data_IF_080942488584
#
_entry.id   IF_080942488584
#
_cell.length_a   1.000
_cell.length_b   1.000
_cell.length_c   1.000
_cell.angle_alpha   90.00
_cell.angle_beta   90.00
_cell.angle_gamma   90.00
#
_symmetry.space_group_name_H-M   'P 1'
#
loop_
_entity.id
_entity.type
_entity.pdbx_description
1 polymer ?
#
# COMPACT_ATOMS: atom_id res chain seq x y z
N UNK A 1 -10.51 11.34 -19.26
CA UNK A 1 -10.82 12.77 -18.49
C UNK A 1 -9.51 13.39 -18.05
N UNK A 2 -9.79 14.61 -18.50
CA UNK A 2 -8.42 15.65 -17.57
C UNK A 2 -8.69 15.94 -16.23
N UNK A 3 -7.37 15.92 -15.42
CA UNK A 3 -7.71 16.74 -14.16
C UNK A 3 -8.73 17.85 -13.72
N UNK A 4 -9.01 18.76 -14.66
CA UNK A 4 -9.89 20.01 -14.65
C UNK A 4 -11.13 19.42 -14.71
N UNK A 5 -11.68 18.48 -15.47
CA UNK A 5 -12.64 18.04 -16.10
C UNK A 5 -12.86 17.12 -14.89
N UNK A 6 -12.57 16.25 -14.00
CA UNK A 6 -12.30 15.00 -13.11
C UNK A 6 -13.08 16.27 -11.92
N UNK A 7 -12.60 17.44 -11.50
CA UNK A 7 -12.60 18.46 -10.21
C UNK A 7 -14.24 18.86 -10.69
N UNK A 8 -14.20 19.12 -11.96
CA UNK A 8 -15.99 19.83 -12.39
C UNK A 8 -17.05 18.92 -12.01
N UNK A 9 -16.38 17.33 -12.48
CA UNK A 9 -17.54 16.53 -12.56
C UNK A 9 -17.97 15.77 -11.18
N UNK A 10 -16.83 15.85 -10.31
CA UNK A 10 -16.46 15.19 -8.78
C UNK A 10 -16.92 16.20 -7.98
N UNK A 11 -18.02 15.74 -7.13
CA UNK A 11 -18.33 16.33 -5.98
C UNK A 11 -17.26 16.26 -4.87
N UNK A 12 -16.40 16.77 -4.56
CA UNK A 12 -15.51 17.26 -3.46
C UNK A 12 -16.15 17.80 -2.37
N UNK A 13 -16.82 18.62 -2.02
CA UNK A 13 -17.27 19.06 -0.99
C UNK A 13 -18.00 18.53 0.16
N UNK A 14 -17.63 18.47 1.29
CA UNK A 14 -17.52 18.11 1.90
C UNK A 14 -17.12 16.41 2.24
N UNK A 15 -16.50 16.27 1.38
CA UNK A 15 -15.66 14.73 1.70
C UNK A 15 -14.76 14.78 2.39
N UNK A 16 -14.50 13.36 3.04
CA UNK A 16 -13.59 13.59 4.31
C UNK A 16 -11.86 13.20 4.00
N UNK A 17 -11.27 14.06 4.38
CA UNK A 17 -10.12 13.66 4.01
C UNK A 17 -9.43 12.62 5.29
N UNK A 18 -8.92 11.37 4.48
CA UNK A 18 -8.46 10.11 5.04
C UNK A 18 -6.81 10.27 5.75
N UNK A 19 -6.03 10.93 4.84
CA UNK A 19 -4.43 11.57 4.48
C UNK A 19 -3.88 13.06 4.02
N UNK A 20 -3.71 13.69 4.66
CA UNK A 20 -2.77 14.96 4.11
C UNK A 20 -1.33 15.05 4.70
N UNK A 21 -0.77 15.69 3.58
CA UNK A 21 0.71 15.69 4.05
C UNK A 21 1.31 16.73 3.02
N UNK A 22 2.63 17.75 3.73
CA UNK A 22 3.26 17.86 2.97
C UNK A 22 4.96 17.89 2.88
N UNK A 23 6.00 18.08 2.63
CA UNK A 23 6.93 17.95 2.37
C UNK A 23 7.89 18.98 2.60
N UNK A 24 8.27 19.55 3.73
CA UNK A 24 9.24 20.30 3.85
C UNK A 24 10.64 19.79 3.66
N UNK A 25 11.52 20.60 2.06
CA UNK A 25 12.73 20.39 1.86
C UNK A 25 13.16 21.39 2.85
N UNK A 26 14.43 21.44 3.93
CA UNK A 26 14.85 23.13 4.52
C UNK A 26 13.15 23.24 5.29
N UNK A 27 13.80 23.98 6.86
CA UNK A 27 12.42 24.07 7.62
C UNK A 27 11.55 25.24 7.23
N UNK A 28 11.65 25.79 6.67
CA UNK A 28 11.01 26.83 5.75
C UNK A 28 9.92 27.17 4.77
N UNK A 29 9.93 25.92 3.12
CA UNK A 29 9.28 26.29 2.85
C UNK A 29 8.37 24.81 2.40
N UNK A 30 7.21 24.81 2.70
CA UNK A 30 6.16 23.61 1.85
C UNK A 30 6.44 23.59 0.29
N UNK A 31 6.66 22.83 -0.45
CA UNK A 31 6.96 22.68 -1.76
C UNK A 31 5.63 21.74 -2.46
N UNK A 32 5.27 20.95 -2.06
CA UNK A 32 4.11 20.08 -2.18
C UNK A 32 3.11 20.15 -1.41
N UNK A 33 1.88 19.69 -1.52
CA UNK A 33 0.50 19.39 -0.52
C UNK A 33 0.09 18.06 -1.39
N UNK A 34 -0.25 16.97 -0.65
CA UNK A 34 -0.81 15.95 -1.26
C UNK A 34 -1.93 15.84 -0.13
N UNK A 35 -3.31 15.58 -0.65
CA UNK A 35 -4.53 15.37 -0.03
C UNK A 35 -5.74 13.89 -0.55
N UNK A 36 -5.57 12.71 0.39
CA UNK A 36 -6.65 12.08 0.00
C UNK A 36 -7.62 11.89 0.73
N UNK A 37 -8.67 11.55 0.22
CA UNK A 37 -10.21 11.18 0.63
C UNK A 37 -11.05 10.20 0.19
N UNK A 38 -12.03 10.04 1.07
CA UNK A 38 -13.24 9.62 0.42
C UNK A 38 -14.11 10.39 -0.30
N UNK A 39 -14.68 9.94 -1.04
CA UNK A 39 -16.38 10.54 -1.58
C UNK A 39 -17.26 10.20 -0.95
N UNK A 40 -17.97 11.04 -0.49
CA UNK A 40 -19.78 10.62 0.56
C UNK A 40 -20.63 9.91 -0.96
N UNK A 41 -20.39 10.02 -2.49
CA UNK A 41 -21.02 9.47 -3.41
C UNK A 41 -20.61 9.52 -4.29
N UNK A 42 -20.45 8.90 -5.69
CA UNK A 42 -20.00 8.63 -7.17
C UNK A 42 -19.48 7.36 -7.40
N UNK A 43 -18.66 7.51 -8.71
CA UNK A 43 -18.48 6.23 -9.16
C UNK A 43 -17.10 5.60 -8.46
N UNK A 44 -16.69 6.91 -7.79
CA UNK A 44 -15.17 6.65 -7.11
C UNK A 44 -15.33 6.61 -5.32
N UNK A 45 -15.36 5.84 -4.70
CA UNK A 45 -14.96 5.82 -4.06
C UNK A 45 -14.35 6.72 -2.95
N UNK A 46 -12.92 6.83 -3.34
CA UNK A 46 -11.77 7.30 -3.02
C UNK A 46 -10.81 8.55 -3.87
N UNK A 47 -10.18 9.57 -3.83
CA UNK A 47 -10.25 10.75 -4.28
C UNK A 47 -8.35 10.62 -4.10
N UNK A 48 -7.83 11.83 -4.56
CA UNK A 48 -6.40 11.95 -4.87
C UNK A 48 -6.32 13.56 -5.30
N UNK A 49 -5.64 14.16 -4.27
CA UNK A 49 -5.42 15.83 -5.11
C UNK A 49 -3.53 16.23 -4.70
N UNK A 50 -3.08 16.36 -5.46
CA UNK A 50 -1.58 16.52 -5.05
C UNK A 50 -1.51 18.30 -6.25
N UNK A 51 -0.94 19.08 -5.79
CA UNK A 51 0.04 20.12 -5.61
C UNK A 51 1.38 20.32 -5.60
N UNK A 52 2.26 20.40 -6.68
CA UNK A 52 3.64 20.93 -6.40
C UNK A 52 3.99 22.11 -6.64
N UNK A 53 5.60 22.62 -6.81
CA UNK A 53 6.45 23.53 -6.70
C UNK A 53 5.01 24.74 -6.53
N UNK A 54 5.08 24.90 -4.85
CA UNK A 54 3.64 25.80 -4.06
C UNK A 54 4.28 27.17 -3.81
N UNK A 55 3.87 27.76 -4.35
CA UNK A 55 3.90 29.47 -3.90
C UNK A 55 2.33 30.24 -3.17
N UNK A 56 2.68 29.80 -1.73
CA UNK A 56 1.68 30.73 -1.12
C UNK A 56 1.51 32.51 -1.13
N UNK A 57 0.41 32.88 -1.98
CA UNK A 57 -0.36 34.46 -1.38
C UNK A 57 -0.77 34.26 -0.14
N UNK A 58 -1.62 33.18 0.34
CA UNK A 58 -2.53 33.30 1.41
C UNK A 58 -2.24 31.82 2.29
N UNK A 59 -2.32 31.95 3.68
CA UNK A 59 -3.03 30.27 4.40
C UNK A 59 -1.33 29.95 4.93
N UNK A 60 -0.71 30.47 4.35
CA UNK A 60 0.93 29.77 4.55
C UNK A 60 1.18 29.11 6.43
N UNK A 61 1.03 30.38 7.06
CA UNK A 61 0.86 30.34 8.45
C UNK A 61 0.27 29.15 9.15
N UNK A 62 -1.24 29.28 8.96
CA UNK A 62 -2.50 28.64 9.24
C UNK A 62 -2.17 26.83 8.49
N UNK A 63 -2.15 26.68 7.38
CA UNK A 63 -0.88 25.24 7.06
C UNK A 63 0.00 24.60 7.97
N UNK A 64 1.23 25.73 8.41
CA UNK A 64 2.18 25.38 8.88
C UNK A 64 1.26 24.93 10.54
N UNK A 65 0.62 25.31 11.20
CA UNK A 65 0.32 25.46 12.40
C UNK A 65 -0.40 24.47 12.35
N UNK A 66 -0.86 23.84 11.04
CA UNK A 66 -2.36 22.42 11.12
C UNK A 66 -1.55 21.24 11.03
N UNK A 67 0.30 21.56 9.80
CA UNK A 67 0.68 20.31 9.40
C UNK A 67 1.70 19.77 10.75
N UNK A 68 1.86 20.96 11.65
CA UNK A 68 2.34 20.71 12.81
C UNK A 68 2.10 19.78 14.19
N UNK A 69 0.50 19.66 13.29
CA UNK A 69 -0.49 18.57 14.14
C UNK A 69 -0.64 17.77 13.52
N UNK A 70 0.01 16.61 12.86
CA UNK A 70 -0.21 15.69 11.97
C UNK A 70 -2.05 14.64 12.22
N UNK A 71 -2.15 14.63 13.53
CA UNK A 71 -3.47 14.03 13.46
C UNK A 71 -4.77 14.91 13.50
N UNK A 72 -4.83 16.48 13.38
CA UNK A 72 -5.96 17.02 13.05
C UNK A 72 -6.34 16.85 11.45
N UNK A 73 -5.45 16.24 10.87
CA UNK A 73 -6.38 16.24 9.22
C UNK A 73 -6.82 14.92 9.17
N UNK A 74 -6.83 13.74 9.54
CA UNK A 74 -7.48 12.80 10.08
C UNK A 74 -8.72 12.81 10.50
N UNK A 75 -9.63 12.73 9.56
CA UNK A 75 -11.32 12.89 9.79
C UNK A 75 -11.66 14.21 9.20
N UNK A 76 -10.60 15.55 8.99
CA UNK A 76 -11.62 16.45 8.60
C UNK A 76 -11.94 16.61 6.84
N UNK A 77 -12.83 17.69 6.79
CA UNK A 77 -13.65 18.34 5.28
C UNK A 77 -13.02 18.72 4.87
N UNK A 78 -12.86 18.31 3.40
CA UNK A 78 -12.63 19.11 2.00
C UNK A 78 -13.57 20.04 2.10
N UNK A 79 -13.54 21.43 1.92
CA UNK A 79 -14.72 22.38 2.12
C UNK A 79 -15.05 23.00 0.68
N UNK A 80 -13.96 23.31 0.05
CA UNK A 80 -13.78 23.52 -1.30
C UNK A 80 -12.40 23.36 -1.89
N UNK A 81 -12.37 23.41 -3.28
CA UNK A 81 -10.91 23.06 -3.64
C UNK A 81 -11.71 23.91 -5.27
N UNK A 82 -10.95 25.36 -5.73
CA UNK A 82 -10.84 25.83 -6.95
C UNK A 82 -9.65 25.48 -7.65
N UNK A 83 -9.19 25.22 -8.97
CA UNK A 83 -8.15 25.39 -9.96
C UNK A 83 -8.60 26.16 -11.10
N UNK A 84 -7.64 26.91 -11.23
CA UNK A 84 -7.70 27.96 -12.08
C UNK A 84 -6.43 27.76 -13.35
N UNK A 85 -6.65 27.24 -14.26
CA UNK A 85 -5.29 27.29 -15.09
C UNK A 85 -4.42 28.52 -16.15
N UNK A 86 -3.55 28.76 -15.37
CA UNK A 86 -2.64 29.80 -15.87
C UNK A 86 -1.72 29.48 -17.03
N UNK A 87 -1.27 30.61 -17.46
CA UNK A 87 -0.22 30.47 -18.66
C UNK A 87 0.73 29.67 -18.55
N UNK A 88 1.17 29.51 -17.32
CA UNK A 88 2.48 28.82 -15.98
C UNK A 88 1.77 28.33 -15.02
N UNK A 89 0.97 26.82 -14.86
CA UNK A 89 0.58 26.18 -13.96
C UNK A 89 -0.69 26.69 -13.26
N UNK A 90 -1.02 26.65 -12.12
CA UNK A 90 -2.27 27.30 -11.30
C UNK A 90 -2.41 27.79 -10.31
N UNK A 91 -3.56 28.60 -10.08
CA UNK A 91 -4.10 29.30 -9.07
C UNK A 91 -5.34 28.25 -8.72
N UNK A 92 -4.63 28.35 -7.35
CA UNK A 92 -5.53 27.15 -6.34
C UNK A 92 -6.23 27.84 -5.20
N UNK A 93 -7.26 27.80 -4.78
CA UNK A 93 -8.23 28.09 -3.31
C UNK A 93 -8.65 26.68 -3.12
N UNK A 94 -7.86 26.51 -1.75
CA UNK A 94 -8.23 25.16 -0.84
C UNK A 94 -8.91 25.34 0.28
N UNK A 95 -9.75 24.88 0.82
CA UNK A 95 -10.59 25.30 1.65
C UNK A 95 -10.82 23.95 2.60
N UNK A 96 -10.08 23.53 4.05
CA UNK A 96 -10.02 22.39 4.98
C UNK A 96 -11.17 22.78 6.05
N UNK A 97 -11.89 21.63 6.70
CA UNK A 97 -11.85 21.82 8.15
C UNK A 97 -11.77 21.03 8.92
N UNK A 98 -11.48 20.99 9.96
CA UNK A 98 -11.05 19.72 11.02
C UNK A 98 -12.32 20.49 12.22
N UNK A 99 -12.29 19.60 13.13
CA UNK A 99 -13.47 19.69 13.91
C UNK A 99 -13.23 21.45 14.89
N UNK A 100 -11.82 21.66 15.19
CA UNK A 100 -11.58 22.90 15.63
C UNK A 100 -10.90 23.45 14.97
N UNK A 101 -10.69 23.78 13.73
CA UNK A 101 -10.19 24.31 13.04
C UNK A 101 -10.56 24.32 11.44
N UNK A 102 -10.32 25.44 10.97
CA UNK A 102 -11.41 25.73 9.23
C UNK A 102 -9.84 26.46 9.00
N UNK A 103 -8.83 26.02 7.71
CA UNK A 103 -7.97 26.64 7.01
C UNK A 103 -8.56 27.16 5.57
N UNK A 104 -8.36 27.88 5.08
CA UNK A 104 -8.45 28.73 3.74
C UNK A 104 -6.81 28.84 3.47
N UNK A 105 -6.54 28.61 2.28
CA UNK A 105 -5.31 28.87 1.42
C UNK A 105 -5.12 29.34 0.19
N UNK A 106 -4.59 30.20 -0.43
CA UNK A 106 -4.68 30.70 -1.48
C UNK A 106 -2.89 30.53 -2.12
N UNK A 107 -2.83 29.68 -3.32
CA UNK A 107 -1.47 29.42 -3.83
C UNK A 107 -1.90 29.38 -5.03
N UNK A 108 -0.06 29.71 -5.61
CA UNK A 108 0.20 29.09 -6.86
C UNK A 108 0.56 27.77 -6.81
N UNK A 109 0.90 26.79 -7.98
CA UNK A 109 1.39 26.07 -8.02
C UNK A 109 1.68 25.30 -9.65
N UNK A 110 2.79 24.42 -9.61
CA UNK A 110 3.33 24.42 -11.33
C UNK A 110 2.22 23.39 -11.88
N UNK A 111 2.36 22.25 -11.03
CA UNK A 111 1.99 21.28 -11.42
C UNK A 111 0.71 20.61 -10.14
N UNK A 112 -0.13 20.50 -10.97
CA UNK A 112 -1.75 19.63 -10.57
C UNK A 112 -2.28 18.51 -10.93
N UNK A 113 -2.39 17.30 -9.91
CA UNK A 113 -2.74 16.32 -10.43
C UNK A 113 -4.76 16.37 -9.06
N UNK A 114 -5.80 15.56 -9.97
CA UNK A 114 -6.67 15.10 -9.52
C UNK A 114 -7.44 13.41 -9.95
N UNK A 115 -7.43 12.62 -9.12
CA UNK A 115 -7.76 11.97 -9.25
C UNK A 115 -8.77 10.84 -9.07
N UNK A 116 -9.42 10.12 -9.07
CA UNK A 116 -10.31 9.03 -8.67
C UNK A 116 -10.01 7.82 -8.21
N UNK A 117 -9.68 7.25 -7.16
CA UNK A 117 -9.42 5.91 -6.89
C UNK A 117 -10.64 4.95 -7.26
N UNK A 118 -10.27 3.80 -6.72
CA UNK A 118 -11.42 2.56 -7.29
C UNK A 118 -11.26 1.88 -5.53
N UNK A 119 -9.88 1.81 -5.35
CA UNK A 119 -9.13 1.01 -4.30
C UNK A 119 -8.41 2.23 -3.56
N UNK A 120 -8.04 1.98 -2.50
CA UNK A 120 -7.42 2.55 -1.02
C UNK A 120 -5.74 2.10 -1.38
N UNK A 121 -5.60 0.88 -1.82
CA UNK A 121 -4.57 1.02 -2.73
C UNK A 121 -4.27 1.02 -4.10
N UNK A 122 -2.74 0.98 -4.60
CA UNK A 122 -2.78 1.10 -6.02
C UNK A 122 -2.97 -0.65 -6.88
N UNK A 123 -3.67 -0.61 -7.58
CA UNK A 123 -3.44 -1.71 -8.76
C UNK A 123 -1.98 -1.65 -9.43
N UNK A 124 -1.19 -2.59 -8.75
CA UNK A 124 0.34 -2.14 -9.48
C UNK A 124 0.72 -3.31 -11.21
N UNK A 125 -0.72 -3.91 -11.36
CA UNK A 125 -0.65 -5.13 -12.11
C UNK A 125 -0.01 -4.48 -13.55
N UNK A 126 -0.68 -3.36 -14.07
CA UNK A 126 -0.37 -2.36 -15.39
C UNK A 126 1.33 -2.02 -14.88
N UNK A 127 1.63 -1.32 -13.87
CA UNK A 127 3.13 -0.99 -13.57
C UNK A 127 4.03 -2.23 -13.25
N UNK A 128 3.68 -3.13 -12.61
CA UNK A 128 4.29 -4.70 -13.16
C UNK A 128 4.36 -5.34 -14.69
N UNK A 129 3.52 -5.01 -15.41
CA UNK A 129 3.30 -5.56 -16.82
C UNK A 129 4.21 -4.33 -17.75
N UNK A 130 4.59 -3.57 -17.47
CA UNK A 130 5.55 -2.27 -17.57
C UNK A 130 6.90 -2.30 -17.22
N UNK A 131 7.47 -2.31 -16.15
CA UNK A 131 8.58 -2.13 -15.78
C UNK A 131 8.99 -3.79 -15.30
N UNK A 132 8.40 -4.56 -15.22
CA UNK A 132 9.26 -6.12 -15.01
C UNK A 132 10.45 -6.53 -16.32
N UNK A 133 9.21 -6.35 -17.42
CA UNK A 133 9.89 -6.88 -18.68
C UNK A 133 10.87 -6.66 -18.71
N UNK A 134 11.05 -5.30 -18.80
CA UNK A 134 12.47 -4.18 -19.20
C UNK A 134 13.02 -4.58 -18.22
N UNK A 135 13.34 -4.75 -16.55
CA UNK A 135 13.74 -5.47 -16.24
C UNK A 135 14.70 -6.80 -16.06
N UNK A 136 13.53 -7.60 -16.59
CA UNK A 136 14.17 -8.87 -16.63
C UNK A 136 15.17 -8.51 -18.12
N UNK A 137 14.65 -8.37 -19.21
CA UNK A 137 15.68 -8.11 -20.49
C UNK A 137 16.97 -7.56 -19.86
N UNK A 138 17.04 -6.46 -19.25
CA UNK A 138 18.53 -5.27 -18.44
C UNK A 138 18.78 -6.76 -17.53
N UNK A 139 18.29 -7.30 -16.92
CA UNK A 139 19.12 -8.66 -16.02
C UNK A 139 18.97 -10.30 -17.00
N UNK A 140 18.90 -10.24 -17.78
CA UNK A 140 18.85 -11.87 -18.26
C UNK A 140 20.05 -11.96 -18.19
N UNK A 141 21.21 -11.74 -18.31
CA UNK A 141 22.56 -12.21 -18.22
C UNK A 141 22.44 -12.73 -16.52
N UNK A 142 21.89 -12.48 -15.74
CA UNK A 142 21.96 -12.42 -14.01
C UNK A 142 21.46 -14.10 -14.05
N UNK A 143 20.55 -14.49 -14.83
CA UNK A 143 20.34 -15.84 -15.08
C UNK A 143 20.64 -17.09 -15.42
N UNK A 144 22.24 -16.70 -15.47
CA UNK A 144 23.10 -17.62 -16.40
C UNK A 144 23.70 -18.54 -14.92
N UNK A 145 24.06 -19.88 -15.15
CA UNK A 145 24.34 -20.61 -13.81
C UNK A 145 25.49 -20.63 -13.22
N UNK A 146 26.46 -19.40 -14.01
CA UNK A 146 27.73 -18.93 -13.44
C UNK A 146 27.16 -18.07 -11.98
N UNK A 147 26.38 -17.72 -11.93
CA UNK A 147 26.24 -16.48 -11.33
C UNK A 147 25.39 -17.28 -10.24
N UNK A 148 24.53 -18.47 -10.19
CA UNK A 148 23.58 -18.96 -9.47
C UNK A 148 24.41 -19.38 -7.79
N UNK A 149 24.14 -18.63 -6.60
CA UNK A 149 24.37 -18.44 -5.75
C UNK A 149 23.96 -19.74 -4.61
N UNK A 150 22.56 -20.14 -4.97
CA UNK A 150 21.44 -20.95 -3.63
C UNK A 150 20.18 -21.38 -5.33
N UNK A 151 20.12 -22.49 -4.67
CA UNK A 151 18.52 -23.13 -5.10
C UNK A 151 17.86 -24.13 -3.92
N UNK A 152 16.92 -23.96 -3.63
CA UNK A 152 15.95 -24.00 -2.82
C UNK A 152 14.78 -24.49 -3.77
N UNK A 153 14.43 -26.13 -2.76
CA UNK A 153 12.82 -26.54 -3.33
C UNK A 153 11.77 -26.01 -2.15
N UNK A 154 10.91 -25.50 -2.14
CA UNK A 154 9.75 -25.68 -1.00
C UNK A 154 8.73 -26.22 -1.23
N UNK A 155 8.71 -27.14 -0.48
CA UNK A 155 7.03 -27.81 -0.66
C UNK A 155 6.13 -27.00 -0.25
N UNK A 156 5.08 -27.08 -0.80
CA UNK A 156 3.66 -26.45 -0.51
C UNK A 156 2.51 -27.61 -0.67
N UNK A 157 1.59 -27.14 -0.48
CA UNK A 157 0.17 -27.96 -0.17
C UNK A 157 -0.32 -28.78 -1.29
N UNK A 158 -1.33 -29.48 -1.11
CA UNK A 158 -1.56 -29.95 -2.28
C UNK A 158 -0.91 -30.60 -3.89
N UNK A 159 0.83 -30.77 -3.36
CA UNK A 159 1.41 -31.22 -4.63
C UNK A 159 2.16 -30.14 -4.90
N UNK A 160 2.16 -28.71 -5.19
CA UNK A 160 2.32 -27.59 -5.42
C UNK A 160 3.99 -27.48 -4.84
N UNK A 161 5.05 -27.09 -5.41
CA UNK A 161 6.00 -27.03 -5.17
C UNK A 161 6.69 -25.71 -5.79
N UNK A 162 7.70 -25.15 -4.94
CA UNK A 162 8.34 -23.94 -5.15
C UNK A 162 9.65 -24.07 -5.49
N UNK A 163 10.45 -23.86 -6.95
CA UNK A 163 12.09 -23.83 -7.10
C UNK A 163 12.80 -22.47 -7.22
N UNK A 164 13.09 -22.17 -6.22
CA UNK A 164 13.63 -20.77 -6.08
C UNK A 164 15.58 -20.31 -6.03
N UNK A 165 15.58 -19.81 -6.57
CA UNK A 165 16.83 -19.38 -7.32
C UNK A 165 17.47 -18.34 -7.33
N UNK A 166 18.65 -17.85 -6.14
CA UNK A 166 19.28 -16.85 -5.95
C UNK A 166 20.26 -16.30 -6.89
N UNK A 167 20.60 -15.62 -7.65
CA UNK A 167 21.84 -15.09 -8.29
C UNK A 167 22.67 -13.74 -7.94
N UNK A 168 23.72 -13.61 -7.98
CA UNK A 168 24.43 -12.83 -7.58
C UNK A 168 25.64 -12.65 -8.46
N UNK A 169 25.73 -11.16 -9.01
CA UNK A 169 27.17 -10.60 -9.91
C UNK A 169 27.63 -9.52 -9.14
N UNK A 170 29.08 -9.71 -8.73
CA UNK A 170 29.83 -8.19 -8.26
C UNK A 170 30.04 -7.80 -9.31
N UNK A 171 29.69 -6.49 -9.34
CA UNK A 171 30.48 -5.66 -10.59
C UNK A 171 32.00 -5.09 -10.33
N UNK A 172 32.71 -4.74 -11.17
CA UNK A 172 34.23 -4.28 -10.98
C UNK A 172 34.54 -3.25 -9.88
N UNK A 173 33.06 -1.91 -9.71
CA UNK A 173 33.29 -1.50 -8.51
C UNK A 173 32.75 -1.46 -7.07
N UNK A 174 33.07 -2.79 -6.94
CA UNK A 174 32.09 -3.46 -5.59
C UNK A 174 30.52 -3.35 -5.34
N UNK A 175 29.45 -3.11 -5.92
CA UNK A 175 28.36 -3.43 -6.26
C UNK A 175 27.97 -4.29 -6.16
N UNK A 176 27.19 -5.02 -5.82
CA UNK A 176 26.21 -6.64 -6.21
C UNK A 176 25.02 -6.19 -6.83
N UNK A 177 25.03 -6.68 -7.75
CA UNK A 177 23.41 -6.99 -8.64
C UNK A 177 23.23 -8.45 -7.72
N UNK A 178 21.78 -8.09 -7.66
CA UNK A 178 20.74 -9.63 -6.73
C UNK A 178 19.62 -9.67 -7.82
N UNK A 179 18.97 -11.18 -7.91
CA UNK A 179 18.19 -11.51 -8.83
C UNK A 179 17.64 -12.76 -8.27
N UNK A 180 16.23 -13.24 -7.58
CA UNK A 180 15.67 -14.12 -7.65
C UNK A 180 14.37 -14.59 -8.54
N UNK A 181 14.65 -15.51 -9.00
CA UNK A 181 13.67 -16.50 -9.94
C UNK A 181 12.82 -17.24 -9.21
N UNK A 182 11.72 -17.19 -8.98
CA UNK A 182 11.02 -18.42 -8.58
C UNK A 182 10.14 -18.83 -9.37
N UNK A 183 10.05 -20.27 -9.30
CA UNK A 183 9.18 -20.50 -10.39
C UNK A 183 8.09 -21.98 -9.46
N UNK A 184 6.53 -21.80 -10.43
CA UNK A 184 5.62 -22.77 -8.84
C UNK A 184 5.39 -23.99 -10.41
N UNK A 185 5.61 -25.02 -9.43
CA UNK A 185 5.28 -26.09 -10.19
C UNK A 185 4.38 -27.17 -10.00
N UNK A 186 3.21 -27.76 -10.35
CA UNK A 186 2.69 -28.53 -10.16
C UNK A 186 2.76 -29.75 -11.52
N UNK A 187 2.83 -31.44 -10.02
CA UNK A 187 3.31 -32.31 -10.86
C UNK A 187 4.26 -32.41 -12.33
N UNK A 188 5.50 -31.35 -11.62
CA UNK A 188 6.48 -31.17 -12.86
C UNK A 188 6.16 -30.43 -13.62
N UNK A 189 5.18 -29.79 -13.70
CA UNK A 189 4.87 -29.05 -14.47
C UNK A 189 5.18 -27.18 -14.22
N UNK A 190 5.85 -26.32 -14.87
CA UNK A 190 5.82 -24.69 -14.47
C UNK A 190 4.68 -24.43 -14.75
N UNK A 191 3.93 -24.16 -13.82
CA UNK A 191 2.80 -23.38 -13.85
C UNK A 191 3.00 -21.48 -13.96
N UNK A 192 3.82 -21.09 -13.32
CA UNK A 192 4.09 -19.93 -13.44
C UNK A 192 5.67 -19.67 -12.80
N UNK A 193 6.08 -18.20 -13.17
CA UNK A 193 7.24 -17.64 -12.57
C UNK A 193 7.28 -16.43 -12.35
N UNK A 194 8.15 -15.64 -11.48
CA UNK A 194 8.31 -14.70 -11.42
C UNK A 194 9.73 -14.40 -10.77
N UNK A 195 10.24 -13.26 -11.01
CA UNK A 195 11.48 -12.50 -10.54
C UNK A 195 11.48 -11.04 -9.39
N UNK A 196 12.47 -11.20 -8.48
CA UNK A 196 12.40 -10.31 -7.46
C UNK A 196 13.71 -9.67 -7.67
N UNK A 197 14.47 -8.48 -7.64
CA UNK A 197 15.15 -7.82 -7.68
C UNK A 197 15.70 -7.07 -6.47
N UNK A 198 15.12 -7.04 -5.40
CA UNK A 198 15.08 -6.13 -4.24
C UNK A 198 15.52 -7.61 -2.68
N UNK A 199 15.64 -8.39 -3.14
CA UNK A 199 16.10 -9.25 -2.24
C UNK A 199 15.04 -9.55 -1.07
N UNK A 200 14.07 -9.39 -0.96
CA UNK A 200 12.81 -9.55 0.18
C UNK A 200 12.09 -10.22 -0.34
N UNK A 201 12.21 -11.48 -0.68
CA UNK A 201 11.01 -12.13 -1.40
C UNK A 201 10.89 -13.47 -0.27
N UNK A 202 9.58 -13.41 0.59
CA UNK A 202 9.35 -14.12 1.32
C UNK A 202 8.19 -15.08 0.55
N UNK A 203 8.49 -16.58 1.23
CA UNK A 203 7.74 -18.30 0.57
C UNK A 203 6.55 -17.70 1.43
N UNK A 204 5.93 -17.92 1.17
CA UNK A 204 4.30 -18.43 1.97
C UNK A 204 4.18 -20.05 1.21
N UNK A 205 3.61 -20.93 2.33
CA UNK A 205 3.46 -21.84 1.58
C UNK A 205 2.53 -22.86 1.75
N UNK A 206 1.46 -21.72 1.73
CA UNK A 206 -0.26 -21.95 1.82
C UNK A 206 -0.82 -21.65 1.09
N UNK A 207 -1.32 -22.28 0.12
CA UNK A 207 -2.57 -22.39 -0.96
C UNK A 207 -3.65 -21.85 0.01
N UNK A 208 -4.07 -20.40 -0.61
CA UNK A 208 -5.59 -19.90 0.04
C UNK A 208 -6.86 -20.71 -0.88
N UNK A 209 -7.47 -21.29 -0.23
CA UNK A 209 -8.72 -21.58 -0.28
C UNK A 209 -10.18 -20.86 -0.28
N UNK A 210 -10.34 -19.49 -1.36
CA UNK A 210 -10.65 -18.61 -1.44
C UNK A 210 -12.29 -19.25 -0.99
N UNK A 211 -13.33 -18.50 -0.54
CA UNK A 211 -14.66 -18.87 -0.56
C UNK A 211 -15.53 -18.88 -1.63
N UNK A 212 -14.75 -18.04 -3.23
CA UNK A 212 -15.09 -17.33 -4.38
C UNK A 212 -15.00 -19.42 -5.02
N UNK A 213 -14.37 -20.44 -4.26
CA UNK A 213 -14.22 -21.67 -5.05
C UNK A 213 -12.93 -22.05 -5.79
N UNK A 214 -11.73 -20.69 -5.85
CA UNK A 214 -10.40 -21.12 -6.44
C UNK A 214 -9.64 -20.69 -5.54
N UNK A 215 -8.47 -21.44 -5.76
CA UNK A 215 -7.33 -21.89 -5.56
C UNK A 215 -6.47 -20.04 -5.66
N UNK A 216 -5.29 -19.71 -4.59
CA UNK A 216 -4.65 -18.73 -4.85
C UNK A 216 -3.61 -19.17 -4.50
N UNK A 217 -2.40 -18.53 -4.73
CA UNK A 217 -0.82 -18.74 -4.16
C UNK A 217 -0.57 -17.50 -4.16
N UNK A 218 0.03 -17.14 -3.04
CA UNK A 218 0.40 -15.56 -2.50
C UNK A 218 1.99 -15.21 -2.27
N UNK A 219 2.03 -13.98 -3.71
CA UNK A 219 4.12 -14.30 -3.86
C UNK A 219 4.07 -12.65 -3.70
N UNK A 220 5.52 -12.44 -3.39
CA UNK A 220 6.04 -11.29 -3.47
C UNK A 220 7.24 -10.61 -4.74
N UNK A 221 6.55 -9.91 -5.57
CA UNK A 221 8.06 -8.94 -6.27
C UNK A 221 8.64 -7.96 -6.40
N UNK A 222 8.34 -7.29 -4.92
CA UNK A 222 9.20 -6.12 -4.20
C UNK A 222 9.07 -6.14 -2.87
N UNK A 223 9.73 -5.83 -2.17
CA UNK A 223 9.38 -5.19 -0.86
C UNK A 223 7.96 -4.77 -0.46
N UNK A 224 7.15 -4.11 -1.20
CA UNK A 224 5.87 -3.60 -0.94
C UNK A 224 4.61 -4.20 -1.72
N UNK A 225 3.89 -4.40 -1.41
CA UNK A 225 2.67 -5.22 -1.97
C UNK A 225 2.64 -6.73 -1.46
N UNK A 226 1.54 -7.34 -2.15
CA UNK A 226 1.24 -8.80 -2.09
C UNK A 226 0.64 -8.78 -3.44
N UNK A 227 0.77 -10.13 -4.32
CA UNK A 227 0.61 -10.41 -5.10
C UNK A 227 0.18 -11.73 -5.16
N UNK A 228 -1.12 -12.14 -5.98
CA UNK A 228 -2.30 -13.24 -6.33
C UNK A 228 -2.36 -14.11 -7.55
N UNK A 229 -1.82 -15.20 -7.53
CA UNK A 229 -1.78 -16.19 -8.96
C UNK A 229 -3.35 -16.86 -8.45
N UNK A 230 -3.76 -16.85 -9.34
CA UNK A 230 -4.91 -17.95 -9.32
C UNK A 230 -4.41 -18.77 -10.31
N UNK A 231 -4.58 -20.34 -9.25
CA UNK A 231 -4.22 -21.36 -10.04
C UNK A 231 -4.93 -21.90 -10.36
N UNK A 232 -6.33 -21.42 -10.76
CA UNK A 232 -7.63 -22.01 -11.86
C UNK A 232 -6.88 -21.78 -12.27
N UNK A 233 -7.07 -20.34 -12.89
CA UNK A 233 -7.22 -20.01 -14.16
C UNK A 233 -5.45 -19.12 -14.77
N UNK A 234 -4.89 -19.44 -13.60
CA UNK A 234 -3.04 -18.69 -13.85
C UNK A 234 -3.39 -17.11 -14.17
N UNK A 235 -3.80 -16.23 -13.47
CA UNK A 235 -4.78 -14.81 -13.46
C UNK A 235 -3.52 -14.31 -12.58
N UNK A 236 -3.26 -13.51 -12.63
CA UNK A 236 -1.95 -12.66 -11.79
C UNK A 236 -2.83 -10.82 -11.24
N UNK A 237 -2.77 -10.71 -10.14
CA UNK A 237 -2.93 -9.49 -9.73
C UNK A 237 -1.81 -9.27 -8.84
N UNK A 238 -1.46 -7.61 -9.15
CA UNK A 238 -0.49 -7.33 -8.03
C UNK A 238 -0.95 -6.28 -7.18
N UNK A 239 -0.88 -6.34 -5.96
CA UNK A 239 -1.47 -4.95 -4.96
C UNK A 239 -0.52 -4.44 -4.15
N UNK A 240 -0.65 -2.88 -3.99
CA UNK A 240 0.24 -2.29 -2.83
C UNK A 240 -0.83 -1.37 -2.30
N UNK A 241 -0.55 -1.69 -0.98
CA UNK A 241 -1.58 -1.23 -0.19
C UNK A 241 -1.03 0.41 0.03
N UNK A 242 -2.69 1.07 0.24
CA UNK A 242 -2.63 2.53 0.53
C UNK A 242 -1.29 3.34 1.54
N UNK A 243 -0.38 4.02 0.89
CA UNK A 243 0.31 4.79 1.64
C UNK A 243 1.73 4.57 0.82
N UNK A 244 1.83 3.88 -0.46
CA UNK A 244 3.49 3.08 -0.76
C UNK A 244 3.22 4.27 -2.52
N UNK A 245 3.73 4.91 -2.97
CA UNK A 245 3.69 5.82 -3.90
C UNK A 245 4.89 5.34 -4.59
N UNK A 246 4.50 5.23 -5.78
CA UNK A 246 5.48 4.72 -6.96
C UNK A 246 6.31 6.06 -7.13
N UNK A 247 5.53 7.15 -7.91
CA UNK A 247 6.00 8.14 -8.10
C UNK A 247 7.13 9.02 -7.48
N UNK A 248 8.08 9.49 -8.04
CA UNK A 248 9.08 9.80 -7.32
C UNK A 248 8.34 11.63 -6.94
N UNK A 249 7.19 11.86 -7.49
CA UNK A 249 6.84 13.26 -6.84
C UNK A 249 6.17 13.36 -5.50
N UNK A 250 6.00 11.82 -5.09
CA UNK A 250 5.06 11.09 -3.68
C UNK A 250 6.17 10.33 -2.44
N UNK A 251 7.18 11.42 -2.36
CA UNK A 251 8.52 11.10 -1.49
C UNK A 251 7.39 11.09 0.08
N UNK A 252 6.40 10.61 0.37
CA UNK A 252 5.48 11.01 1.83
C UNK A 252 4.33 9.68 1.38
N UNK A 253 4.94 8.53 2.08
CA UNK A 253 3.84 7.32 2.09
C UNK A 253 4.70 6.43 2.04
N UNK A 254 4.48 5.74 2.71
CA UNK A 254 5.23 4.20 3.32
C UNK A 254 4.00 3.29 2.92
N UNK A 255 4.66 2.01 2.31
CA UNK A 255 3.67 1.05 2.20
C UNK A 255 3.46 -0.08 3.17
N UNK A 256 2.77 -0.70 3.92
CA UNK A 256 2.88 -1.65 4.85
C UNK A 256 3.98 -3.20 4.45
N UNK A 257 4.68 -3.45 4.32
CA UNK A 257 5.67 -4.58 4.24
C UNK A 257 5.25 -5.19 4.81
N UNK A 258 4.17 -6.38 4.18
CA UNK A 258 3.68 -7.75 4.45
C UNK A 258 5.15 -9.34 4.22
N UNK A 259 4.81 -9.84 5.83
CA UNK A 259 5.87 -10.36 5.63
C UNK A 259 5.52 -11.73 6.11
N UNK A 260 4.36 -12.03 6.21
CA UNK A 260 3.36 -13.00 6.37
C UNK A 260 2.05 -12.98 5.94
N UNK A 261 1.45 -13.87 6.00
CA UNK A 261 -0.30 -13.85 5.33
C UNK A 261 -1.54 -15.19 5.87
N UNK A 262 -2.34 -14.74 6.81
CA UNK A 262 -3.21 -15.93 7.05
C UNK A 262 -4.99 -15.60 6.99
N UNK A 263 -4.95 -17.11 6.06
CA UNK A 263 -6.60 -16.43 5.84
C UNK A 263 -7.83 -17.26 6.37
N UNK A 264 -8.62 -16.78 7.00
CA UNK A 264 -9.54 -17.10 7.15
C UNK A 264 -10.99 -17.11 6.53
N UNK A 265 -11.29 -18.57 5.80
CA UNK A 265 -12.61 -19.37 4.85
C UNK A 265 -13.76 -18.86 5.44
N UNK A 266 -14.19 -18.93 6.54
CA UNK A 266 -15.04 -18.82 6.97
C UNK A 266 -15.49 -17.61 7.07
N UNK A 267 -15.14 -16.04 7.66
CA UNK A 267 -15.03 -15.31 7.24
C UNK A 267 -14.75 -14.48 6.06
N UNK A 268 -14.05 -14.86 5.16
CA UNK A 268 -13.54 -14.39 4.31
C UNK A 268 -12.65 -12.97 4.82
N UNK A 269 -11.99 -13.13 5.64
CA UNK A 269 -10.86 -12.89 6.11
C UNK A 269 -9.55 -12.62 5.55
N UNK A 270 -8.48 -11.90 5.68
CA UNK A 270 -6.90 -11.72 5.40
C UNK A 270 -6.25 -11.37 6.69
N UNK A 271 -5.16 -11.37 7.14
CA UNK A 271 -4.26 -10.65 8.36
C UNK A 271 -2.89 -11.01 7.52
N UNK A 272 -2.44 -9.45 7.38
CA UNK A 272 -1.13 -9.89 7.26
C UNK A 272 -0.48 -9.11 8.49
N UNK A 273 0.72 -9.95 8.69
CA UNK A 273 1.50 -9.71 9.73
C UNK A 273 2.65 -8.79 8.64
N UNK A 274 3.56 -7.84 9.38
CA UNK A 274 4.47 -6.88 9.39
C UNK A 274 4.74 -5.90 9.92
N UNK A 275 5.07 -4.54 8.76
CA UNK A 275 5.61 -3.36 9.42
C UNK A 275 5.82 -2.55 8.76
N UNK A 276 5.84 -1.01 8.96
CA UNK A 276 5.90 0.07 7.82
C UNK A 276 7.35 0.08 8.09
N UNK A 277 8.10 0.86 7.40
CA UNK A 277 9.71 0.66 7.26
C UNK A 277 10.04 1.56 8.92
N UNK A 278 11.10 0.57 9.58
CA UNK A 278 11.36 0.61 11.29
C UNK A 278 10.64 1.13 11.96
N UNK A 279 9.33 0.86 11.82
CA UNK A 279 8.30 0.56 12.73
C UNK A 279 8.21 -0.73 13.75
N UNK A 280 7.72 -0.91 14.54
CA UNK A 280 6.99 -2.48 15.46
C UNK A 280 6.17 -3.03 14.44
N UNK A 281 6.18 -4.31 13.98
CA UNK A 281 5.48 -5.31 13.77
C UNK A 281 4.22 -5.17 13.98
N UNK A 282 3.16 -5.11 13.30
CA UNK A 282 1.51 -5.00 13.14
C UNK A 282 1.11 -6.23 12.55
N UNK A 283 -0.16 -6.13 12.66
CA UNK A 283 -1.36 -7.05 12.03
C UNK A 283 -2.45 -6.26 11.58
N UNK A 284 -2.52 -6.23 10.03
CA UNK A 284 -3.26 -5.53 9.35
C UNK A 284 -4.61 -6.64 9.17
N UNK A 285 -5.67 -6.32 8.95
CA UNK A 285 -6.65 -7.16 8.47
C UNK A 285 -7.88 -6.69 7.87
N UNK A 286 -8.69 -7.47 7.33
CA UNK A 286 -9.30 -6.72 6.19
C UNK A 286 -10.54 -8.07 5.01
N UNK A 287 -11.20 -7.35 4.07
CA UNK A 287 -11.98 -8.39 4.00
C UNK A 287 -11.31 -8.89 2.58
N UNK A 288 -10.70 -10.06 1.99
CA UNK A 288 -10.44 -10.66 0.87
C UNK A 288 -11.68 -10.73 -0.27
N UNK A 289 -12.07 -10.01 -0.12
CA UNK A 289 -13.64 -9.96 -1.38
C UNK A 289 -13.20 -10.66 -2.79
N UNK A 290 -12.14 -10.37 -3.48
CA UNK A 290 -12.06 -10.57 -4.36
C UNK A 290 -10.37 -10.72 -4.60
N UNK A 291 -9.26 -11.69 -4.81
CA UNK A 291 -8.01 -11.83 -4.54
C UNK A 291 -7.31 -11.27 -5.62
N UNK A 292 -8.35 -10.94 -6.86
CA UNK A 292 -7.76 -10.64 -8.43
C UNK A 292 -8.02 -9.15 -8.46
N UNK A 293 -8.91 -8.36 -7.59
CA UNK A 293 -9.30 -6.91 -7.38
C UNK A 293 -9.20 -6.48 -5.87
N UNK A 294 -8.19 -6.72 -5.64
CA UNK A 294 -8.20 -6.79 -3.92
C UNK A 294 -8.51 -5.14 -3.74
N UNK A 295 -9.07 -4.66 -2.80
CA UNK A 295 -8.77 -3.31 -2.15
C UNK A 295 -9.93 -3.37 -0.52
N UNK A 296 -8.84 -4.20 -0.17
CA UNK A 296 -9.63 -4.40 1.84
C UNK A 296 -8.98 -2.86 2.06
N UNK A 297 -10.21 -2.84 2.53
CA UNK A 297 -10.32 -1.62 3.94
C UNK A 297 -9.52 -2.52 5.03
N UNK A 298 -8.02 -2.10 5.72
CA UNK A 298 -7.61 -2.99 6.11
C UNK A 298 -7.78 -2.12 7.49
N UNK A 299 -7.76 -2.50 8.56
CA UNK A 299 -7.95 -2.04 9.92
C UNK A 299 -6.58 -2.67 10.61
N UNK A 300 -5.91 -1.96 11.61
CA UNK A 300 -4.63 -1.58 12.53
C UNK A 300 -5.16 -2.04 13.71
N UNK A 301 -4.56 -3.63 14.11
CA UNK A 301 -4.89 -4.22 15.06
C UNK A 301 -4.17 -3.59 16.07
N UNK A 302 -2.52 -2.99 16.30
CA UNK A 302 -2.26 -2.36 17.00
C UNK A 302 -2.93 -0.80 17.63
N UNK A 303 -3.93 -0.36 16.32
CA UNK A 303 -4.46 0.87 16.50
C UNK A 303 -5.60 0.41 17.69
N UNK A 304 -6.61 -0.28 17.48
CA UNK A 304 -7.07 -1.03 18.19
C UNK A 304 -6.91 -1.71 19.64
N UNK A 305 -5.47 -2.00 20.20
CA UNK A 305 -5.21 -2.11 21.09
C UNK A 305 -4.82 -1.23 21.68
N UNK A 306 -4.23 -0.05 21.09
CA UNK A 306 -4.00 1.25 21.90
C UNK A 306 -4.39 2.58 20.90
N UNK A 307 -5.99 2.87 21.11
CA UNK A 307 -6.35 3.78 20.24
C UNK A 307 -5.60 5.17 20.38
N UNK A 308 -4.93 5.14 21.90
CA UNK A 308 -4.91 6.53 22.21
C UNK A 308 -3.49 6.86 21.86
N UNK A 309 -2.61 6.14 21.71
CA UNK A 309 -1.10 5.79 21.33
C UNK A 309 -0.24 6.41 22.66
N UNK A 310 -0.98 5.75 23.64
CA UNK A 310 -0.23 6.33 25.07
C UNK A 310 0.71 5.31 25.37
N UNK A 311 1.04 4.34 24.66
CA UNK A 311 2.45 3.54 24.81
C UNK A 311 3.36 3.86 24.70
N UNK A 312 4.18 4.33 25.62
CA UNK A 312 5.49 4.83 25.52
C UNK A 312 6.76 3.53 24.66
N UNK A 313 6.34 2.19 24.88
CA UNK A 313 7.10 1.18 24.60
C UNK A 313 6.08 0.13 23.61
N UNK A 314 6.28 0.34 22.27
CA UNK A 314 5.64 -0.40 21.03
C UNK A 314 6.16 -1.54 21.06
N UNK A 315 5.22 -2.40 21.75
CA UNK A 315 5.52 -3.88 21.28
C UNK A 315 4.90 -4.94 20.22
N UNK A 316 6.28 -5.35 19.92
CA UNK A 316 5.25 -6.04 18.52
C UNK A 316 3.90 -6.67 18.17
N UNK A 317 3.12 -6.84 17.41
CA UNK A 317 1.58 -7.61 17.59
C UNK A 317 1.87 -8.52 16.38
N UNK A 318 1.94 -10.10 16.99
CA UNK A 318 1.74 -10.85 15.64
C UNK A 318 0.90 -11.72 15.76
N UNK A 319 0.72 -12.44 14.52
CA UNK A 319 -0.70 -13.09 14.57
C UNK A 319 -0.31 -14.31 15.35
N UNK A 320 -1.59 -14.60 16.25
CA UNK A 320 -1.32 -16.08 16.81
C UNK A 320 -2.38 -17.25 15.81
N UNK A 321 -3.77 -16.54 15.73
CA UNK A 321 -4.45 -17.45 15.16
C UNK A 321 -5.81 -17.08 15.76
N UNK A 322 -6.39 -17.70 14.31
CA UNK A 322 -8.08 -17.68 14.26
C UNK A 322 -8.88 -18.28 14.85
N UNK A 323 -10.04 -17.79 15.74
CA UNK A 323 -10.65 -18.32 16.49
C UNK A 323 -12.50 -18.70 16.31
N UNK A 324 -13.07 -18.80 16.66
CA UNK A 324 -14.39 -18.71 16.52
C UNK A 324 -15.01 -17.01 17.17
N UNK A 325 -14.65 -16.82 17.71
CA UNK A 325 -14.75 -15.52 18.37
C UNK A 325 -14.04 -14.45 17.81
N UNK A 326 -13.11 -14.58 16.94
CA UNK A 326 -12.31 -13.85 16.18
C UNK A 326 -10.88 -13.77 16.02
N UNK A 327 -10.13 -12.82 16.11
CA UNK A 327 -8.32 -12.94 15.94
C UNK A 327 -7.58 -13.14 17.05
N UNK A 328 -7.35 -14.30 17.28
CA UNK A 328 -5.69 -14.13 18.77
C UNK A 328 -4.71 -13.18 17.78
N UNK A 329 -4.28 -12.71 18.60
CA UNK A 329 -2.67 -11.79 18.63
C UNK A 329 -2.14 -12.08 19.72
N UNK A 330 -0.63 -12.19 19.41
CA UNK A 330 0.16 -12.21 20.72
C UNK A 330 1.46 -11.04 21.16
N UNK A 331 1.44 -10.23 21.59
CA UNK A 331 2.31 -8.85 21.95
C UNK A 331 3.47 -9.88 22.52
N UNK A 332 4.72 -8.62 22.55
CA UNK A 332 5.92 -8.54 23.23
C UNK A 332 6.07 -9.57 24.43
N UNK A 333 5.71 -8.96 25.13
CA UNK A 333 5.21 -9.26 26.68
C UNK A 333 4.70 -10.84 26.77
N UNK A 334 4.23 -11.82 25.53
CA UNK A 334 3.99 -12.69 25.40
C UNK A 334 2.24 -12.95 25.70
N UNK A 335 1.38 -11.91 26.16
CA UNK A 335 -0.16 -11.97 26.27
C UNK A 335 -0.58 -11.81 25.18
N UNK A 336 -1.57 -12.58 24.64
CA UNK A 336 -2.49 -13.30 23.99
C UNK A 336 -3.61 -12.26 23.84
N UNK A 337 -4.12 -11.31 22.55
CA UNK A 337 -5.16 -10.39 22.79
C UNK A 337 -6.54 -10.95 22.21
N UNK A 338 -7.62 -10.99 22.19
CA UNK A 338 -8.95 -11.83 21.09
C UNK A 338 -9.44 -10.26 20.86
N UNK A 339 -9.30 -10.22 19.89
CA UNK A 339 -9.77 -9.18 19.09
C UNK A 339 -11.25 -9.28 18.52
N UNK A 340 -12.37 -9.40 19.04
CA UNK A 340 -13.82 -9.58 18.56
C UNK A 340 -14.46 -9.54 16.90
N UNK A 341 -15.36 -10.45 16.06
CA UNK A 341 -15.41 -10.33 15.16
C UNK A 341 -16.62 -9.02 15.25
N UNK A 342 -16.93 -8.84 16.17
CA UNK A 342 -17.61 -6.99 16.07
C UNK A 342 -17.19 -6.31 15.55
N UNK A 343 -15.65 -6.21 15.84
CA UNK A 343 -14.70 -5.13 15.79
C UNK A 343 -14.09 -5.59 14.26
N UNK A 344 -13.80 -6.63 13.84
CA UNK A 344 -13.56 -7.18 12.59
C UNK A 344 -14.44 -6.95 11.23
N UNK A 345 -15.45 -7.00 11.53
CA UNK A 345 -16.37 -7.34 10.53
C UNK A 345 -17.27 -5.85 10.57
N UNK A 346 -16.97 -5.11 11.42
CA UNK A 346 -17.45 -3.76 11.58
C UNK A 346 -17.09 -2.94 10.17
N UNK A 347 -18.60 -2.65 9.37
CA UNK A 347 -18.13 -1.86 7.79
C UNK A 347 -18.17 -0.72 7.68
#
# INVERSE_FOLDING_TARGET
MNELDFLKEQSFKGSRITKAYSTHFEKSNITHICLRGDFLKGEYPYWDLYFNEIRFSEGKAQLKAYLNDLDCFQGGILKNVEVTPLQKGYDVLLELAAENCAVSMHFFCKEFSASGKKYRGMDYSNVYQEKYPALDAKYAYLFDAKYLQKEERVELTEGYCLIAREYGHKLPKGAQVYGKRTELYKDETCLYAYTNYEGHDRIHKEILHHKNGHRYYAFHVSLYGISYLDLDTLQVYHYVPAGYEHDARWVVGESFIVTDLHYDPERNLIAYGGCYWADCYNVMVGLLEDPLNFDPHLISIRAILDPENERENWDDVDFESWCAEGLNVKTDNGKIELIGNEILLKK
#
